data_IF_586132029619
#
_entry.id   IF_586132029619
#
_cell.length_a   1.000
_cell.length_b   1.000
_cell.length_c   1.000
_cell.angle_alpha   90.00
_cell.angle_beta   90.00
_cell.angle_gamma   90.00
#
_symmetry.space_group_name_H-M   'P 1'
#
loop_
_entity.id
_entity.type
_entity.pdbx_description
1 polymer ?
#
# COMPACT_ATOMS: atom_id res chain seq x y z
N UNK A 1 -26.20 -4.78 -9.62
CA UNK A 1 -26.41 -5.95 -8.76
C UNK A 1 -25.76 -7.16 -8.89
N UNK A 2 -24.74 -7.30 -7.36
CA UNK A 2 -23.88 -8.31 -7.32
C UNK A 2 -24.60 -9.61 -7.57
N UNK A 3 -23.77 -9.82 -7.86
CA UNK A 3 -23.79 -11.85 -8.01
C UNK A 3 -24.10 -12.32 -7.06
N UNK A 4 -25.23 -13.32 -6.65
CA UNK A 4 -25.55 -13.53 -5.23
C UNK A 4 -23.93 -14.44 -4.49
N UNK A 5 -22.74 -15.21 -5.33
CA UNK A 5 -22.31 -15.80 -5.42
C UNK A 5 -21.15 -15.23 -4.90
N UNK A 6 -20.78 -14.16 -5.69
CA UNK A 6 -19.85 -12.81 -5.13
C UNK A 6 -20.25 -12.73 -3.76
N UNK A 7 -21.29 -12.41 -3.45
CA UNK A 7 -21.43 -11.35 -2.46
C UNK A 7 -21.71 -12.64 -0.56
N UNK A 8 -21.96 -13.82 -1.50
CA UNK A 8 -21.65 -14.81 -0.35
C UNK A 8 -19.73 -14.68 0.12
N UNK A 9 -19.13 -15.23 -0.89
CA UNK A 9 -17.82 -15.29 -0.68
C UNK A 9 -17.11 -13.53 0.30
N UNK A 10 -17.29 -12.66 -0.37
CA UNK A 10 -17.45 -11.37 -0.20
C UNK A 10 -17.32 -11.57 1.49
N UNK A 11 -18.75 -11.84 2.00
CA UNK A 11 -19.17 -11.36 3.92
C UNK A 11 -18.42 -12.84 4.04
N UNK A 12 -18.12 -13.49 3.93
CA UNK A 12 -17.03 -14.66 4.07
C UNK A 12 -15.68 -14.24 4.48
N UNK A 13 -15.31 -13.75 3.57
CA UNK A 13 -14.11 -12.70 3.88
C UNK A 13 -13.97 -12.00 5.07
N UNK A 14 -15.15 -10.82 4.62
CA UNK A 14 -15.52 -9.92 5.90
C UNK A 14 -15.06 -10.69 7.36
N UNK A 15 -15.89 -11.47 7.52
CA UNK A 15 -16.39 -12.30 8.52
C UNK A 15 -15.02 -12.95 9.60
N UNK A 16 -14.28 -13.75 8.51
CA UNK A 16 -13.50 -14.50 8.48
C UNK A 16 -11.66 -13.51 8.98
N UNK A 17 -11.54 -12.52 8.31
CA UNK A 17 -10.52 -11.55 8.38
C UNK A 17 -10.36 -10.44 9.27
N UNK A 18 -12.22 -10.25 10.32
CA UNK A 18 -12.47 -9.32 10.93
C UNK A 18 -11.42 -8.85 11.82
N UNK A 19 -10.64 -9.93 12.76
CA UNK A 19 -9.65 -9.65 13.92
C UNK A 19 -8.18 -9.05 12.87
N UNK A 20 -7.83 -9.89 12.29
CA UNK A 20 -6.43 -9.01 10.97
C UNK A 20 -7.05 -8.18 10.40
N UNK A 21 -8.13 -7.59 10.06
CA UNK A 21 -8.05 -6.43 9.67
C UNK A 21 -8.30 -5.37 10.62
N UNK A 22 -8.44 -5.54 12.11
CA UNK A 22 -8.61 -4.29 12.95
C UNK A 22 -6.56 -4.26 13.26
N UNK A 23 -6.46 -5.63 13.33
CA UNK A 23 -4.96 -5.37 13.70
C UNK A 23 -3.94 -4.55 12.34
N UNK A 24 -4.33 -4.75 11.53
CA UNK A 24 -3.63 -3.93 9.91
C UNK A 24 -4.38 -2.38 10.47
N UNK A 25 -5.16 -2.32 9.95
CA UNK A 25 -5.32 -0.86 10.22
C UNK A 25 -4.89 -0.68 11.43
N UNK A 26 -5.03 -1.00 12.73
CA UNK A 26 -4.64 -0.56 13.68
C UNK A 26 -2.84 0.08 13.49
N UNK A 27 -2.36 -0.89 13.14
CA UNK A 27 -0.96 -0.70 12.40
C UNK A 27 -0.92 0.31 11.71
N UNK A 28 -1.63 0.66 10.78
CA UNK A 28 -1.56 1.71 9.50
C UNK A 28 -1.57 3.08 10.16
N UNK A 29 -2.89 3.25 11.43
CA UNK A 29 -3.17 4.40 11.96
C UNK A 29 -2.32 4.70 13.05
N UNK A 30 -1.09 3.84 13.52
CA UNK A 30 0.38 4.11 14.21
C UNK A 30 1.15 4.84 13.50
N UNK A 31 1.31 4.18 12.32
CA UNK A 31 2.66 4.01 11.36
C UNK A 31 2.53 5.35 10.64
N UNK A 32 1.19 6.00 10.58
CA UNK A 32 0.34 7.54 9.75
C UNK A 32 1.17 8.52 10.37
N UNK A 33 1.35 8.24 12.01
CA UNK A 33 2.24 9.01 12.57
C UNK A 33 4.35 9.22 12.92
N UNK A 34 4.11 7.80 12.58
CA UNK A 34 6.35 7.67 12.50
C UNK A 34 6.36 7.73 11.31
N UNK A 35 5.68 8.54 10.14
CA UNK A 35 6.10 8.19 8.84
C UNK A 35 7.69 7.94 8.56
N UNK A 36 7.97 7.46 8.41
CA UNK A 36 9.24 7.17 7.77
C UNK A 36 9.49 7.92 6.53
N UNK A 37 10.03 9.32 6.20
CA UNK A 37 9.88 9.85 5.29
C UNK A 37 11.59 9.41 4.53
N UNK A 38 11.79 9.74 3.33
CA UNK A 38 12.78 9.04 2.28
C UNK A 38 13.56 10.01 2.54
N UNK A 39 14.11 10.73 3.16
CA UNK A 39 15.56 11.56 3.52
C UNK A 39 16.62 10.30 4.21
N UNK A 40 15.68 8.96 5.23
CA UNK A 40 16.39 8.14 5.55
C UNK A 40 17.01 7.19 4.60
N UNK A 41 16.52 7.18 3.39
CA UNK A 41 17.20 6.20 2.20
C UNK A 41 18.79 6.16 1.45
N UNK A 42 19.43 6.02 1.44
CA UNK A 42 20.82 5.82 0.85
C UNK A 42 20.50 6.18 -0.76
N UNK A 43 21.37 6.68 -1.00
CA UNK A 43 21.42 7.21 -2.88
C UNK A 43 20.87 6.06 -3.60
N UNK A 44 21.62 4.86 -3.54
CA UNK A 44 21.52 3.93 -4.09
C UNK A 44 19.97 3.22 -4.19
N UNK A 45 19.43 3.19 -3.02
CA UNK A 45 17.88 2.70 -3.05
C UNK A 45 17.10 3.88 -3.70
N UNK A 46 16.85 5.31 -3.70
CA UNK A 46 16.65 6.22 -4.33
C UNK A 46 16.97 6.36 -6.18
N UNK A 47 17.74 5.82 -6.08
CA UNK A 47 18.04 5.89 -8.36
C UNK A 47 17.67 4.39 -8.52
N UNK A 48 17.55 3.34 -7.89
CA UNK A 48 16.58 2.33 -8.16
C UNK A 48 15.21 2.61 -8.03
N UNK A 49 14.66 3.36 -7.48
CA UNK A 49 13.14 3.96 -7.07
C UNK A 49 13.16 4.07 -8.33
N UNK A 50 14.16 5.27 -9.34
CA UNK A 50 13.72 6.13 -10.12
C UNK A 50 13.95 5.84 -11.44
N UNK A 51 14.32 4.38 -11.75
CA UNK A 51 14.79 3.75 -12.65
C UNK A 51 13.82 3.43 -13.60
N UNK A 52 13.49 3.62 -15.24
CA UNK A 52 12.05 3.75 -15.74
C UNK A 52 11.31 3.81 -15.55
N UNK A 53 11.37 5.06 -15.13
CA UNK A 53 10.03 5.88 -15.15
C UNK A 53 9.97 7.65 -14.85
N UNK A 54 10.46 8.03 -16.74
CA UNK A 54 11.00 8.94 -16.97
C UNK A 54 10.21 10.16 -17.05
N UNK A 55 8.39 9.45 -17.27
CA UNK A 55 7.25 10.94 -17.35
C UNK A 55 7.39 11.04 -15.87
N UNK A 56 7.66 10.13 -14.54
CA UNK A 56 7.18 10.35 -13.53
C UNK A 56 8.11 10.96 -12.29
N UNK A 57 9.27 10.66 -13.19
CA UNK A 57 10.74 10.76 -12.36
C UNK A 57 10.69 12.46 -11.47
N UNK A 58 10.18 13.47 -11.93
CA UNK A 58 10.16 14.26 -11.01
C UNK A 58 9.44 14.42 -9.81
N UNK A 59 7.58 13.82 -9.68
CA UNK A 59 7.18 13.52 -9.11
C UNK A 59 7.43 12.75 -8.09
N UNK A 60 8.26 11.42 -8.60
CA UNK A 60 8.54 10.89 -7.78
C UNK A 60 9.88 11.59 -6.63
N UNK A 61 10.85 12.15 -7.24
CA UNK A 61 11.79 12.62 -6.28
C UNK A 61 11.30 13.88 -5.85
N UNK A 62 10.33 14.37 -5.84
CA UNK A 62 9.70 15.76 -5.31
C UNK A 62 9.44 15.16 -3.81
N UNK A 63 9.06 13.62 -3.52
CA UNK A 63 8.49 13.08 -2.22
C UNK A 63 7.19 13.59 -1.47
N UNK A 64 6.11 14.01 -2.38
CA UNK A 64 4.90 14.39 -2.10
C UNK A 64 3.87 13.72 -2.07
N UNK A 65 4.44 12.70 -3.04
CA UNK A 65 2.85 11.79 -2.80
C UNK A 65 3.17 10.57 -2.13
N UNK A 66 2.00 9.48 -1.68
CA UNK A 66 1.82 8.59 -1.05
C UNK A 66 2.36 7.93 -1.81
N UNK A 67 3.38 6.44 -1.41
CA UNK A 67 3.42 5.08 -2.37
C UNK A 67 2.69 4.65 -1.44
N UNK A 68 1.66 3.63 -2.47
CA UNK A 68 1.05 2.58 -1.96
C UNK A 68 1.28 1.23 -2.78
N UNK A 69 1.57 0.22 -1.98
CA UNK A 69 2.29 -1.05 -2.45
C UNK A 69 0.45 -1.50 -2.90
N UNK A 70 0.43 -2.62 -3.91
CA UNK A 70 -0.74 -2.99 -3.70
C UNK A 70 0.09 -4.67 -3.93
N UNK A 71 -0.53 -5.04 -2.71
CA UNK A 71 -0.46 -6.52 -2.54
C UNK A 71 -1.80 -7.42 -2.77
N UNK A 72 -1.64 -8.36 -4.26
CA UNK A 72 -2.57 -8.90 -4.59
C UNK A 72 -2.36 -10.22 -4.50
N UNK A 73 -3.12 -11.26 -4.08
CA UNK A 73 -3.43 -12.66 -4.15
C UNK A 73 -3.48 -13.22 -5.63
N UNK A 74 -3.22 -12.52 -6.78
CA UNK A 74 -3.43 -13.17 -7.68
C UNK A 74 -1.43 -13.70 -7.97
N UNK A 75 -1.19 -14.61 -7.82
CA UNK A 75 -0.34 -15.09 -8.80
C UNK A 75 -0.61 -15.59 -10.12
#
# INVERSE_FOLDING_TARGET
MIHAAVAAVTRRIVERSQPGRRAYLDLIDRERENAVRRPNLGCANLAHAYAGTDEDREAMKADRGMNIGLVTAYN
#
